data_IF_154111656178
#
_entry.id   IF_154111656178
#
_cell.length_a   1.000
_cell.length_b   1.000
_cell.length_c   1.000
_cell.angle_alpha   90.00
_cell.angle_beta   90.00
_cell.angle_gamma   90.00
#
_symmetry.space_group_name_H-M   'P 1'
#
loop_
_entity.id
_entity.type
_entity.pdbx_description
1 polymer ?
#
# COMPACT_ATOMS: atom_id res chain seq x y z
N UNK A 1 18.63 16.20 5.82
CA UNK A 1 17.73 16.22 4.78
C UNK A 1 16.78 16.73 4.92
N UNK A 2 15.97 17.59 4.50
CA UNK A 2 14.58 18.44 4.89
C UNK A 2 13.30 17.29 4.45
N UNK A 3 13.58 16.43 3.65
CA UNK A 3 12.47 15.43 3.46
C UNK A 3 11.74 14.61 4.83
N UNK A 4 10.86 13.97 4.95
CA UNK A 4 10.76 13.30 5.84
C UNK A 4 11.34 11.72 5.90
N UNK A 5 11.63 10.79 6.75
CA UNK A 5 11.73 9.78 6.04
C UNK A 5 10.47 8.64 6.39
N UNK A 6 10.52 8.14 5.10
CA UNK A 6 9.27 6.82 4.81
C UNK A 6 8.77 6.06 5.96
N UNK A 7 9.91 5.99 6.94
CA UNK A 7 10.01 4.48 8.11
C UNK A 7 8.81 6.08 8.97
N UNK A 8 8.43 6.86 8.82
CA UNK A 8 7.43 7.48 9.94
C UNK A 8 5.78 7.10 9.39
N UNK A 9 5.54 7.13 8.42
CA UNK A 9 4.35 6.10 7.44
C UNK A 9 3.94 5.07 8.01
N UNK A 10 4.38 4.15 8.63
CA UNK A 10 4.01 3.72 9.79
C UNK A 10 3.75 3.49 10.79
N UNK A 11 3.88 4.33 11.76
CA UNK A 11 2.84 4.39 12.60
C UNK A 11 1.20 5.05 12.06
N UNK A 12 1.71 6.23 11.45
CA UNK A 12 0.05 6.23 10.40
C UNK A 12 -0.76 5.68 10.08
N UNK A 13 0.04 4.62 9.24
CA UNK A 13 -1.11 3.41 9.21
C UNK A 13 -1.88 2.36 10.02
N UNK A 14 -0.79 2.25 11.00
CA UNK A 14 -0.98 0.98 11.82
C UNK A 14 -1.48 2.08 13.08
N UNK A 15 -1.83 3.38 13.50
CA UNK A 15 -2.40 3.81 14.23
C UNK A 15 -3.78 4.20 13.82
N UNK A 16 -4.10 4.36 12.21
CA UNK A 16 -5.20 4.47 11.79
C UNK A 16 -6.27 3.15 11.72
N UNK A 17 -5.28 2.22 11.53
CA UNK A 17 -6.13 0.74 11.77
C UNK A 17 -6.43 0.59 12.88
N UNK A 18 -5.85 1.08 13.70
CA UNK A 18 -6.34 0.76 15.44
C UNK A 18 -7.37 1.76 15.63
N UNK A 19 -7.62 2.95 15.15
CA UNK A 19 -8.51 3.53 15.38
C UNK A 19 -9.92 2.98 14.29
N UNK A 20 -9.62 2.20 13.63
CA UNK A 20 -10.69 1.98 12.93
C UNK A 20 -11.12 0.38 13.60
N UNK A 21 -10.56 0.30 14.40
CA UNK A 21 -10.69 -0.96 15.48
C UNK A 21 -9.93 -2.52 15.23
N UNK A 22 -8.88 -1.89 14.06
CA UNK A 22 -7.88 -3.38 13.52
C UNK A 22 -7.36 -3.66 14.71
N UNK A 23 -7.00 -4.49 15.27
CA UNK A 23 -5.15 -5.12 16.33
C UNK A 23 -4.93 -6.06 15.64
N UNK A 24 -5.23 -6.47 14.73
CA UNK A 24 -4.43 -7.54 13.41
C UNK A 24 -4.28 -6.78 12.15
N UNK A 25 -3.43 -6.49 11.51
CA UNK A 25 -3.29 -6.25 9.85
C UNK A 25 -2.38 -7.16 9.14
N UNK A 26 -2.98 -7.79 8.15
CA UNK A 26 -1.95 -8.15 6.93
C UNK A 26 -1.35 -7.10 6.17
N UNK A 27 0.39 -7.36 5.77
CA UNK A 27 0.97 -6.68 5.14
C UNK A 27 1.52 -7.31 4.14
N UNK A 28 1.77 -6.32 2.87
CA UNK A 28 2.84 -7.09 1.82
C UNK A 28 3.74 -5.95 1.56
N UNK A 29 4.70 -6.85 1.21
CA UNK A 29 6.24 -6.13 1.11
C UNK A 29 7.10 -6.51 -0.30
N UNK A 30 7.32 -5.69 -1.40
CA UNK A 30 8.24 -5.70 -2.50
C UNK A 30 9.72 -6.53 -1.78
N UNK A 31 10.43 -6.86 -2.72
CA UNK A 31 11.73 -7.77 -2.70
C UNK A 31 12.93 -6.80 -3.03
N UNK A 32 13.06 -5.28 -2.30
CA UNK A 32 13.86 -5.01 -2.51
C UNK A 32 14.50 -4.20 -1.32
N UNK A 33 15.76 -3.83 -1.36
CA UNK A 33 16.55 -3.28 -0.01
C UNK A 33 16.05 -2.32 0.75
N UNK A 34 15.48 -1.13 -0.24
CA UNK A 34 14.73 -0.15 0.06
C UNK A 34 13.36 -0.69 1.09
N UNK A 35 12.21 -1.75 0.57
CA UNK A 35 11.09 -1.87 1.40
C UNK A 35 11.42 -2.63 1.70
N UNK A 36 12.47 -3.49 2.62
CA UNK A 36 13.03 -4.54 4.09
C UNK A 36 13.55 -4.02 4.80
N UNK A 37 14.21 -2.35 4.74
CA UNK A 37 14.43 -0.98 6.08
C UNK A 37 13.04 -1.05 6.63
N UNK A 38 12.33 -0.29 5.57
CA UNK A 38 10.56 0.22 5.73
C UNK A 38 9.99 -1.60 6.59
N UNK A 39 10.34 -2.71 5.87
CA UNK A 39 9.95 -3.66 6.97
C UNK A 39 10.20 -3.84 8.13
N UNK A 40 11.24 -3.21 8.47
CA UNK A 40 11.91 -3.34 9.74
C UNK A 40 11.12 -2.09 10.55
N UNK A 41 10.89 -0.96 9.60
CA UNK A 41 10.38 0.10 10.71
C UNK A 41 8.84 -0.50 10.64
N UNK A 42 7.87 -0.90 10.08
CA UNK A 42 6.69 -1.36 10.46
C UNK A 42 7.01 -2.28 11.08
N UNK A 43 7.72 -3.35 11.34
CA UNK A 43 7.40 -4.08 12.64
C UNK A 43 7.74 -3.33 13.81
N UNK A 44 8.60 -2.50 14.23
CA UNK A 44 8.54 -1.64 14.94
C UNK A 44 7.70 -0.74 15.15
N UNK A 45 7.28 -0.31 14.73
CA UNK A 45 5.84 0.72 14.79
C UNK A 45 4.43 -0.28 15.06
N UNK A 46 4.63 -1.54 15.03
CA UNK A 46 3.21 -2.55 15.15
C UNK A 46 3.40 -2.74 16.42
N UNK A 47 4.94 -2.84 17.37
CA UNK A 47 5.06 -3.00 18.65
C UNK A 47 4.46 -2.19 19.11
N UNK A 48 4.74 -0.59 19.02
CA UNK A 48 5.05 0.24 19.75
C UNK A 48 2.85 0.96 19.48
N UNK A 49 2.42 0.77 18.62
CA UNK A 49 1.43 1.25 18.58
C UNK A 49 0.08 -0.12 18.98
N UNK A 50 1.26 -1.47 19.65
CA UNK A 50 0.11 -2.89 19.84
C UNK A 50 -0.89 -3.10 18.87
N UNK A 51 -0.56 -3.32 17.56
CA UNK A 51 -0.75 -3.75 16.57
C UNK A 51 -0.32 -5.44 15.93
N UNK A 52 -1.13 -6.20 15.57
CA UNK A 52 -0.45 -7.83 14.86
C UNK A 52 0.04 -7.21 13.86
N UNK A 53 0.80 -7.91 13.47
CA UNK A 53 1.12 -8.24 11.67
C UNK A 53 1.11 -9.32 11.58
N UNK A 54 0.35 -10.27 10.89
CA UNK A 54 0.06 -11.43 10.34
C UNK A 54 0.65 -11.69 9.19
N UNK A 55 1.19 -13.10 9.18
CA UNK A 55 1.68 -13.77 7.34
C UNK A 55 2.59 -14.50 8.43
N UNK A 56 3.88 -14.70 7.19
CA UNK A 56 4.58 -15.03 7.00
C UNK A 56 6.16 -15.28 7.83
N UNK A 57 6.92 -14.81 8.50
CA UNK A 57 8.11 -14.38 8.55
C UNK A 57 9.03 -14.45 7.22
N UNK A 58 9.21 -13.07 7.00
CA UNK A 58 10.26 -13.19 6.26
C UNK A 58 12.03 -13.44 6.42
N UNK A 59 12.54 -14.22 6.18
CA UNK A 59 13.99 -13.99 6.73
C UNK A 59 14.60 -13.16 7.26
N UNK A 60 14.54 -12.22 5.76
CA UNK A 60 16.36 -10.72 5.89
C UNK A 60 15.47 -9.61 6.43
N UNK A 61 14.18 -9.99 6.97
CA UNK A 61 13.39 -8.90 7.51
C UNK A 61 13.01 -8.85 9.31
N UNK A 62 13.78 -8.41 9.68
CA UNK A 62 13.79 -9.13 11.51
C UNK A 62 12.63 -8.57 12.44
N UNK A 63 11.86 -9.41 12.74
CA UNK A 63 10.29 -9.09 13.57
C UNK A 63 9.30 -8.69 12.28
N UNK A 64 9.43 -8.86 11.45
CA UNK A 64 8.27 -8.49 10.13
C UNK A 64 7.41 -9.96 9.95
N UNK A 65 6.43 -9.65 9.63
CA UNK A 65 5.42 -10.33 9.54
C UNK A 65 4.33 -10.18 8.59
N UNK A 66 4.45 -11.11 7.33
CA UNK A 66 3.77 -10.76 6.04
C UNK A 66 3.56 -11.51 4.64
N UNK A 67 3.35 -10.84 3.72
CA UNK A 67 4.02 -11.43 2.15
C UNK A 67 4.67 -10.58 1.69
N UNK A 68 5.35 -11.67 1.05
CA UNK A 68 6.49 -11.43 -0.05
C UNK A 68 6.13 -11.03 -1.07
N UNK A 69 5.82 -10.31 -1.96
CA UNK A 69 6.00 -10.02 -3.50
C UNK A 69 6.75 -10.00 -3.98
N UNK A 70 8.11 -10.66 -4.66
CA UNK A 70 9.39 -10.57 -5.12
C UNK A 70 9.75 -9.97 -6.52
N UNK A 71 8.34 -10.07 -7.18
CA UNK A 71 8.69 -9.61 -8.61
C UNK A 71 7.40 -8.81 -8.91
N UNK A 72 7.66 -7.72 -10.17
CA UNK A 72 5.98 -6.71 -10.73
C UNK A 72 5.62 -7.76 -11.67
N UNK A 73 4.79 -9.53 -11.29
CA UNK A 73 4.57 -9.89 -12.34
C UNK A 73 2.90 -10.53 -11.85
N UNK A 74 1.81 -10.74 -12.90
CA UNK A 74 1.11 -11.33 -12.57
C UNK A 74 0.68 -12.67 -11.79
N UNK A 75 1.47 -13.08 -11.68
CA UNK A 75 1.71 -14.61 -10.60
C UNK A 75 2.31 -14.17 -9.53
N UNK A 76 3.25 -13.63 -9.02
CA UNK A 76 3.42 -13.12 -8.16
C UNK A 76 2.33 -12.44 -6.75
N UNK A 77 1.44 -11.34 -7.63
CA UNK A 77 0.43 -10.86 -7.08
C UNK A 77 -0.77 -11.56 -7.32
N UNK A 78 -0.16 -12.69 -7.74
CA UNK A 78 -1.89 -13.87 -7.85
C UNK A 78 -1.61 -14.30 -6.25
N UNK A 79 -0.06 -15.00 -6.26
CA UNK A 79 0.07 -15.69 -5.35
C UNK A 79 -0.20 -14.78 -3.48
N UNK A 80 0.30 -13.33 -3.79
CA UNK A 80 0.16 -12.79 -2.84
C UNK A 80 -1.26 -12.50 -2.22
N UNK A 81 -2.21 -12.33 -3.24
CA UNK A 81 -3.96 -12.20 -2.82
C UNK A 81 -4.46 -13.63 -2.50
N UNK A 82 -3.83 -14.53 -2.96
CA UNK A 82 -4.10 -16.08 -2.35
C UNK A 82 -4.05 -16.06 -0.95
N UNK A 83 -2.51 -15.74 -0.80
CA UNK A 83 -2.50 -15.48 0.86
C UNK A 83 -3.21 -14.58 1.47
N UNK A 84 -3.38 -13.32 1.19
CA UNK A 84 -4.35 -12.24 1.57
C UNK A 84 -5.79 -12.90 1.98
N UNK A 85 -6.02 -13.61 0.91
CA UNK A 85 -7.62 -14.44 1.43
C UNK A 85 -7.47 -14.83 2.61
N UNK A 86 -6.63 -16.10 2.54
CA UNK A 86 -6.36 -16.49 3.91
C UNK A 86 -5.76 -16.43 5.21
N UNK A 87 -5.71 -15.33 4.67
CA UNK A 87 -5.07 -14.57 6.20
C UNK A 87 -6.33 -13.75 6.52
N UNK A 88 -7.34 -13.22 5.75
CA UNK A 88 -8.78 -12.67 6.28
C UNK A 88 -8.82 -11.69 7.19
N UNK A 89 -7.88 -10.78 6.28
CA UNK A 89 -7.34 -9.06 7.31
C UNK A 89 -7.99 -7.86 6.36
N UNK A 90 -8.91 -6.99 7.31
CA UNK A 90 -9.62 -6.03 6.83
C UNK A 90 -8.94 -4.89 6.10
N UNK A 91 -7.48 -5.18 7.01
CA UNK A 91 -6.63 -3.74 6.26
C UNK A 91 -5.22 -4.37 5.97
N UNK A 92 -4.98 -4.22 5.00
CA UNK A 92 -3.76 -4.20 4.12
C UNK A 92 -2.36 -3.42 4.10
N UNK A 93 -1.42 -3.26 4.90
CA UNK A 93 -0.38 -2.50 4.36
C UNK A 93 0.62 -2.75 3.56
N UNK A 94 0.71 -1.73 2.34
CA UNK A 94 1.29 -2.66 1.29
C UNK A 94 2.67 -1.40 0.85
N UNK A 95 3.60 -2.23 1.61
CA UNK A 95 5.02 -1.59 1.18
C UNK A 95 5.45 -1.87 -0.30
N UNK A 96 5.30 -1.40 -1.35
CA UNK A 96 4.96 -1.86 -2.71
C UNK A 96 5.05 -0.08 -3.68
N UNK A 97 5.78 -0.70 -4.79
CA UNK A 97 5.80 0.34 -6.15
C UNK A 97 4.47 0.34 -6.62
N UNK A 98 4.27 1.82 -7.40
CA UNK A 98 2.69 2.09 -7.84
C UNK A 98 2.43 0.32 -8.89
N UNK A 99 3.43 0.36 -9.72
CA UNK A 99 3.00 -1.24 -10.46
C UNK A 99 2.75 -2.55 -9.67
N UNK A 100 3.66 -2.64 -9.04
CA UNK A 100 3.59 -4.18 -7.96
C UNK A 100 2.11 -3.63 -7.40
N UNK A 101 1.13 -2.32 -6.86
CA UNK A 101 0.19 -2.28 -6.09
C UNK A 101 -1.25 -2.33 -6.80
N UNK A 102 -0.71 -2.32 -8.24
CA UNK A 102 -1.71 -2.24 -9.37
C UNK A 102 -1.56 -3.28 -9.69
N UNK A 103 -0.82 -4.27 -9.99
CA UNK A 103 -1.49 -5.80 -10.32
C UNK A 103 -1.87 -6.51 -9.23
N UNK A 104 -1.42 -6.27 -7.75
CA UNK A 104 -2.12 -6.83 -6.41
C UNK A 104 -3.83 -6.13 -6.34
N UNK A 105 -4.12 -5.09 -6.83
CA UNK A 105 -5.31 -4.60 -6.89
C UNK A 105 -5.93 -5.55 -8.10
N UNK A 106 -5.35 -5.46 -9.24
CA UNK A 106 -6.11 -6.44 -10.34
C UNK A 106 -6.40 -7.57 -9.42
N UNK A 107 -4.82 -8.50 -9.20
CA UNK A 107 -5.35 -9.95 -8.71
C UNK A 107 -6.52 -10.26 -7.76
N UNK A 108 -6.52 -8.99 -6.91
CA UNK A 108 -7.81 -8.70 -5.76
C UNK A 108 -8.91 -8.99 -6.51
N UNK A 109 -9.23 -8.26 -7.37
CA UNK A 109 -10.27 -8.63 -7.98
C UNK A 109 -10.85 -9.57 -8.90
N UNK A 110 -9.64 -10.57 -9.76
CA UNK A 110 -9.57 -11.83 -10.45
C UNK A 110 -10.00 -12.88 -9.57
N UNK A 111 -10.07 -12.64 -8.27
CA UNK A 111 -10.17 -13.34 -7.28
C UNK A 111 -10.87 -13.17 -6.14
N UNK A 112 -11.79 -12.25 -6.06
CA UNK A 112 -13.15 -12.01 -5.32
C UNK A 112 -12.63 -11.42 -4.12
N UNK A 113 -11.31 -11.22 -4.44
CA UNK A 113 -10.48 -10.19 -2.64
C UNK A 113 -11.04 -8.85 -2.75
N UNK A 114 -12.61 -8.95 -2.01
CA UNK A 114 -13.50 -7.63 -2.21
C UNK A 114 -13.57 -6.96 -0.55
N UNK A 115 -13.25 -6.06 -0.41
CA UNK A 115 -13.53 -5.02 0.69
C UNK A 115 -12.46 -4.94 1.49
N UNK A 116 -11.44 -4.91 1.16
CA UNK A 116 -9.87 -5.20 2.00
C UNK A 116 -9.63 -3.45 1.81
N UNK A 117 -9.03 -2.67 2.81
CA UNK A 117 -8.73 -1.37 2.76
C UNK A 117 -6.81 -1.23 2.91
N UNK A 118 -6.31 -1.16 1.74
CA UNK A 118 -4.99 -0.90 1.29
C UNK A 118 -4.16 0.76 1.47
N UNK A 119 -3.47 0.19 2.33
CA UNK A 119 -2.84 1.60 2.98
C UNK A 119 -1.68 1.00 2.30
N UNK A 120 -0.53 2.56 1.76
CA UNK A 120 0.20 2.42 0.76
C UNK A 120 0.64 3.73 1.06
N UNK A 121 2.05 4.18 0.54
CA UNK A 121 2.41 5.46 0.28
C UNK A 121 1.62 6.57 -0.61
N UNK A 122 1.76 7.37 0.27
CA UNK A 122 1.20 8.87 -0.92
C UNK A 122 1.87 9.92 -1.30
N UNK A 123 3.44 9.38 -1.82
CA UNK A 123 3.97 9.99 -2.81
C UNK A 123 3.60 9.50 -4.53
N UNK A 124 3.64 7.97 -4.74
CA UNK A 124 2.14 8.18 -5.63
C UNK A 124 1.94 9.47 -6.43
N UNK A 125 2.06 8.76 -8.07
CA UNK A 125 1.80 9.73 -9.13
C UNK A 125 0.37 9.65 -8.83
N UNK A 126 -0.33 10.82 -9.20
CA UNK A 126 -2.08 11.09 -9.50
C UNK A 126 -2.75 10.53 -10.28
N UNK A 127 -3.25 9.56 -9.75
CA UNK A 127 -3.89 8.83 -10.79
C UNK A 127 -3.60 7.22 -11.25
N UNK A 128 -2.15 7.18 -10.10
CA UNK A 128 -1.29 5.43 -10.94
C UNK A 128 -2.43 4.28 -10.65
N UNK A 129 -3.48 4.20 -9.97
CA UNK A 129 -4.86 3.29 -10.04
C UNK A 129 -5.29 3.47 -11.88
N UNK A 130 -5.12 4.47 -12.44
CA UNK A 130 -5.49 4.36 -13.80
C UNK A 130 -4.74 3.93 -15.14
N UNK A 131 -4.02 3.34 -14.40
CA UNK A 131 -2.68 2.58 -15.00
C UNK A 131 -3.72 1.09 -16.58
N UNK A 132 -2.72 1.25 -17.61
CA UNK A 132 -3.35 -0.11 -18.34
C UNK A 132 -2.21 -1.04 -18.31
N UNK A 133 -1.05 -1.11 -17.42
CA UNK A 133 -0.02 -1.61 -17.21
C UNK A 133 -0.62 -3.06 -16.51
N UNK A 134 -1.67 -3.49 -16.67
CA UNK A 134 -2.11 -4.72 -15.64
C UNK A 134 -3.34 -5.39 -16.96
N UNK A 135 -3.51 -6.94 -16.55
CA UNK A 135 -4.40 -7.37 -17.36
C UNK A 135 -5.68 -6.96 -17.04
N UNK A 136 -6.12 -5.81 -15.93
CA UNK A 136 -7.73 -5.27 -15.72
C UNK A 136 -7.54 -4.02 -16.47
N UNK A 137 -8.53 -4.10 -16.84
CA UNK A 137 -9.10 -2.37 -17.51
C UNK A 137 -8.69 -1.03 -16.32
N UNK A 138 -8.06 -0.19 -16.74
CA UNK A 138 -8.12 0.84 -15.31
C UNK A 138 -9.19 1.08 -14.96
N UNK A 139 -10.64 1.16 -15.69
CA UNK A 139 -11.92 1.70 -14.44
C UNK A 139 -11.94 0.05 -13.59
N UNK A 140 -11.45 -0.99 -13.76
CA UNK A 140 -11.50 -2.02 -12.38
C UNK A 140 -10.55 -1.54 -11.43
N UNK A 141 -9.12 -1.28 -11.97
CA UNK A 141 -8.39 -0.99 -11.16
C UNK A 141 -8.56 -0.14 -9.80
N UNK A 142 -9.18 0.98 -10.33
CA UNK A 142 -9.72 2.42 -10.17
C UNK A 142 -10.73 2.04 -8.64
N UNK A 143 -11.80 1.32 -9.52
CA UNK A 143 -12.97 -0.01 -8.35
C UNK A 143 -11.98 -0.36 -6.87
N UNK A 144 -10.96 -1.05 -7.43
CA UNK A 144 -10.04 -1.91 -6.22
C UNK A 144 -9.24 -0.32 -5.32
N UNK A 145 -9.17 0.39 -5.78
CA UNK A 145 -8.28 1.58 -5.10
C UNK A 145 -9.10 1.80 -4.51
N UNK A 146 -10.63 2.36 -4.81
CA UNK A 146 -11.47 3.03 -3.75
C UNK A 146 -11.38 3.28 -2.35
N UNK A 147 -11.27 3.86 -1.29
CA UNK A 147 -11.27 4.04 -0.14
C UNK A 147 -9.35 3.35 0.26
N UNK A 148 -8.51 3.52 -1.08
CA UNK A 148 -7.30 3.50 -0.70
C UNK A 148 -6.68 4.63 0.21
N UNK A 149 -5.75 4.12 1.69
CA UNK A 149 -5.10 5.41 2.45
C UNK A 149 -3.88 5.63 1.73
N UNK A 150 -3.44 6.39 1.50
CA UNK A 150 -2.25 7.06 1.39
C UNK A 150 -1.88 7.91 2.69
N UNK A 151 -0.14 7.75 2.40
CA UNK A 151 0.47 8.44 4.02
C UNK A 151 1.38 9.19 3.02
N UNK A 152 2.12 10.14 3.48
CA UNK A 152 3.21 11.08 2.47
C UNK A 152 3.67 12.16 3.36
N UNK A 153 4.64 12.75 2.84
CA UNK A 153 5.23 14.05 3.56
C UNK A 153 3.81 14.86 2.75
N UNK A 154 3.23 16.10 4.03
CA UNK A 154 3.43 17.42 3.57
C UNK A 154 3.86 18.11 2.79
N UNK A 155 3.93 18.07 1.50
CA UNK A 155 5.43 18.73 1.03
C UNK A 155 4.56 19.79 0.88
N UNK A 156 3.59 20.55 1.09
CA UNK A 156 3.11 22.32 1.38
C UNK A 156 2.61 22.42 2.96
N UNK A 157 2.79 23.42 3.43
CA UNK A 157 2.49 23.50 4.48
C UNK A 157 0.57 24.08 3.97
N UNK A 158 -0.30 23.89 5.45
CA UNK A 158 -1.64 24.19 4.53
C UNK A 158 -2.07 25.69 5.68
N UNK A 159 -0.93 25.98 6.37
CA UNK A 159 -0.86 27.04 6.97
C UNK A 159 -0.45 28.50 5.84
N UNK A 160 -0.88 28.51 4.73
CA UNK A 160 -0.36 29.41 3.88
C UNK A 160 0.05 30.90 4.18
N UNK A 161 -0.64 31.77 5.01
CA UNK A 161 -0.69 32.78 5.67
C UNK A 161 1.28 33.18 6.53
N UNK A 162 2.14 31.84 6.60
CA UNK A 162 3.03 31.75 7.49
C UNK A 162 3.99 32.33 6.49
N UNK A 163 5.07 33.65 6.89
CA UNK A 163 6.37 34.11 6.67
C UNK A 163 7.24 33.21 6.61
N UNK A 164 8.10 33.20 5.02
CA UNK A 164 9.12 32.41 5.22
C UNK A 164 10.61 32.88 5.53
N UNK A 165 11.18 32.24 6.94
CA UNK A 165 12.11 33.21 6.83
C UNK A 165 13.77 33.23 6.08
N UNK A 166 13.82 32.24 4.79
CA UNK A 166 14.99 32.94 3.57
C UNK A 166 14.30 33.58 2.33
N UNK A 167 13.06 34.19 2.70
CA UNK A 167 12.21 34.92 1.59
C UNK A 167 11.59 35.64 2.27
N UNK A 168 11.99 36.42 3.62
CA UNK A 168 10.89 37.46 4.73
C UNK A 168 9.96 38.00 3.64
N UNK A 169 9.49 38.37 2.57
CA UNK A 169 9.11 39.47 1.58
C UNK A 169 7.79 38.36 1.15
N UNK A 170 7.77 37.25 1.26
CA UNK A 170 7.12 36.32 0.77
C UNK A 170 6.46 35.26 2.04
N UNK A 171 4.84 35.16 2.07
CA UNK A 171 4.71 34.12 2.72
C UNK A 171 4.40 32.58 2.06
N UNK A 172 4.52 31.79 2.67
CA UNK A 172 4.39 30.20 1.95
C UNK A 172 3.35 29.95 0.74
N UNK A 173 2.16 30.82 0.93
CA UNK A 173 1.03 30.17 -0.08
C UNK A 173 1.64 31.43 -1.73
N UNK A 174 2.35 32.91 -1.34
CA UNK A 174 2.71 33.52 -2.20
C UNK A 174 3.96 32.78 -2.81
N UNK A 175 4.86 31.90 -2.13
CA UNK A 175 5.92 31.12 -3.01
C UNK A 175 5.40 30.36 -4.02
N UNK A 176 4.44 29.25 -3.16
CA UNK A 176 3.51 28.41 -3.84
C UNK A 176 3.07 28.91 -4.84
N UNK A 177 2.30 29.60 -5.16
CA UNK A 177 1.46 30.55 -6.62
C UNK A 177 2.48 30.86 -7.46
N UNK A 178 3.70 31.48 -6.79
CA UNK A 178 4.65 32.19 -7.69
C UNK A 178 5.21 30.28 -8.53
N UNK A 179 5.46 29.19 -7.73
CA UNK A 179 6.21 28.23 -8.27
C UNK A 179 5.10 27.33 -8.97
N UNK A 180 3.67 27.35 -8.71
CA UNK A 180 3.09 26.84 -9.94
C UNK A 180 2.60 28.07 -10.95
N UNK A 181 3.07 29.23 -10.59
CA UNK A 181 2.36 30.37 -12.23
C UNK A 181 4.10 30.07 -13.22
N UNK A 182 5.24 29.66 -12.42
CA UNK A 182 6.16 29.44 -13.10
C UNK A 182 6.50 28.38 -14.01
N UNK A 183 5.53 27.30 -14.06
CA UNK A 183 5.47 26.34 -14.53
C UNK A 183 4.02 26.45 -15.76
N UNK A 184 3.28 27.43 -15.45
CA UNK A 184 2.65 27.29 -16.11
C UNK A 184 0.91 26.56 -15.69
N UNK A 185 1.28 26.17 -14.34
CA UNK A 185 0.47 25.48 -13.92
C UNK A 185 -0.71 26.13 -13.11
N UNK A 186 -1.63 25.56 -13.19
CA UNK A 186 -3.01 26.06 -11.67
C UNK A 186 -2.14 26.12 -10.59
N UNK A 187 -2.58 26.84 -9.22
CA UNK A 187 -2.36 25.98 -7.74
C UNK A 187 -2.44 25.03 -7.52
N UNK A 188 -1.77 23.26 -7.43
CA UNK A 188 -2.15 22.58 -6.96
C UNK A 188 -2.44 21.70 -7.62
N UNK A 189 -1.92 21.54 -9.33
CA UNK A 189 -2.31 21.31 -9.85
C UNK A 189 -0.32 20.19 -10.77
N UNK A 190 -0.77 19.01 -9.98
CA UNK A 190 0.77 18.33 -10.62
C UNK A 190 0.55 17.43 -11.64
N UNK A 191 -0.68 17.51 -12.07
CA UNK A 191 -1.12 16.98 -13.39
C UNK A 191 -0.10 16.49 -14.34
N UNK A 192 0.45 15.90 -15.69
CA UNK A 192 1.70 15.49 -15.94
C UNK A 192 1.24 16.34 -17.67
N UNK A 193 2.43 17.08 -17.39
CA UNK A 193 2.47 18.55 -18.51
C UNK A 193 2.56 17.95 -20.07
N UNK A 194 2.15 18.32 -20.92
CA UNK A 194 2.17 18.37 -22.53
C UNK A 194 4.07 17.85 -22.86
N UNK A 195 4.27 18.21 -22.17
CA UNK A 195 6.13 18.24 -22.23
C UNK A 195 6.62 17.07 -21.69
N UNK A 196 5.64 16.06 -21.09
CA UNK A 196 5.99 14.69 -20.94
C UNK A 196 6.82 15.10 -19.27
N UNK A 197 6.80 15.73 -18.49
CA UNK A 197 7.16 15.62 -16.83
C UNK A 197 6.26 16.28 -16.40
N UNK A 198 6.10 15.66 -14.89
CA UNK A 198 4.84 15.81 -13.76
C UNK A 198 6.10 17.05 -12.67
N UNK A 199 4.89 18.19 -12.12
CA UNK A 199 5.45 18.67 -11.08
C UNK A 199 5.84 17.93 -10.10
N UNK A 200 6.92 18.46 -9.97
CA UNK A 200 7.45 17.17 -8.41
C UNK A 200 6.93 18.29 -6.99
N UNK A 201 6.48 17.22 -6.00
CA UNK A 201 5.72 18.25 -4.47
C UNK A 201 7.41 18.22 -3.97
N UNK A 202 8.22 17.64 -4.14
CA UNK A 202 9.87 17.85 -4.02
C UNK A 202 10.60 19.05 -3.50
N UNK A 203 9.58 20.06 -4.42
CA UNK A 203 10.11 21.10 -4.65
C UNK A 203 9.62 22.21 -3.63
N UNK A 204 9.33 21.83 -2.45
CA UNK A 204 9.09 22.44 -1.36
C UNK A 204 10.23 22.05 -0.48
N UNK A 205 10.19 21.03 -0.17
CA UNK A 205 11.31 20.63 0.81
C UNK A 205 13.25 20.54 0.20
N UNK A 206 13.28 20.81 -1.49
CA UNK A 206 13.98 21.16 -1.84
C UNK A 206 14.70 23.02 -1.60
N UNK A 207 13.30 23.59 -1.92
CA UNK A 207 13.42 24.75 -0.96
C UNK A 207 13.85 24.94 0.47
N UNK A 208 13.34 24.44 1.30
CA UNK A 208 13.81 24.14 2.58
C UNK A 208 15.72 23.72 2.78
N UNK A 209 15.58 22.54 1.83
CA UNK A 209 17.45 22.68 1.82
C UNK A 209 17.77 23.64 1.52
N UNK A 210 17.36 24.23 0.58
CA UNK A 210 18.52 25.71 -0.30
C UNK A 210 18.46 26.53 1.28
N UNK A 211 17.59 26.57 1.98
CA UNK A 211 17.41 27.68 2.54
C UNK A 211 18.22 27.26 4.13
N UNK A 212 18.50 25.83 4.33
CA UNK A 212 18.57 25.45 5.89
C UNK A 212 20.71 25.80 4.92
N UNK A 213 21.17 25.49 4.04
CA UNK A 213 22.47 25.80 3.14
C UNK A 213 22.69 26.98 3.49
N UNK A 214 22.00 27.83 2.85
CA UNK A 214 21.73 29.42 2.70
C UNK A 214 22.42 29.79 4.49
N UNK A 215 21.33 29.76 5.28
CA UNK A 215 21.88 29.56 6.41
C UNK A 215 23.49 29.40 7.55
N UNK A 216 23.90 28.15 7.11
CA UNK A 216 24.75 27.48 7.61
C UNK A 216 25.77 28.58 6.81
N UNK A 217 25.63 28.59 5.61
CA UNK A 217 26.74 29.39 4.53
C UNK A 217 27.06 31.06 5.37
N UNK A 218 25.96 31.14 5.88
CA UNK A 218 25.84 33.00 6.24
C UNK A 218 26.53 32.64 8.15
N UNK A 219 25.93 31.91 8.58
CA UNK A 219 26.94 31.66 9.98
C UNK A 219 27.79 31.47 10.24
N UNK A 220 28.22 30.58 9.21
CA UNK A 220 29.92 30.39 8.96
C UNK A 220 30.78 31.78 8.28
N UNK A 221 30.40 31.90 7.33
CA UNK A 221 31.21 32.85 6.37
C UNK A 221 31.07 34.41 6.89
N UNK A 222 29.90 34.43 7.23
CA UNK A 222 29.52 36.14 8.22
C UNK A 222 29.73 36.02 9.99
N UNK A 223 28.46 35.33 10.28
CA UNK A 223 28.50 36.02 12.17
C UNK A 223 29.81 34.85 12.53
N UNK A 224 30.55 34.03 11.99
CA UNK A 224 31.90 33.02 12.80
C UNK A 224 33.24 33.77 12.08
N UNK A 225 32.94 34.30 10.67
CA UNK A 225 33.82 34.70 10.23
C UNK A 225 35.24 33.84 9.63
N UNK A 226 34.60 32.77 9.21
CA UNK A 226 35.59 31.62 8.71
C UNK A 226 35.86 31.64 7.25
N UNK A 227 37.21 31.54 7.30
CA UNK A 227 37.23 32.06 5.64
C UNK A 227 36.96 31.01 4.85
N UNK A 228 36.85 31.56 3.38
CA UNK A 228 35.95 30.53 2.31
C UNK A 228 37.01 29.12 2.25
N UNK A 229 38.40 29.68 1.97
CA UNK A 229 39.34 28.61 1.79
C UNK A 229 39.32 27.41 2.82
N UNK A 230 39.12 27.49 3.98
CA UNK A 230 38.89 26.55 4.83
C UNK A 230 37.70 25.63 4.96
N UNK A 231 36.89 26.60 4.25
CA UNK A 231 35.36 25.51 3.76
C UNK A 231 35.27 24.92 2.49
N UNK A 232 36.53 25.52 1.59
CA UNK A 232 36.59 24.79 0.11
C UNK A 232 37.61 23.31 0.57
N UNK A 233 38.84 23.64 1.51
CA UNK A 233 39.44 22.69 1.81
C UNK A 233 38.90 21.66 2.64
N UNK A 234 37.55 21.65 2.75
CA UNK A 234 36.88 20.60 3.87
C UNK A 234 37.66 20.28 4.98
N UNK A 235 38.06 21.61 5.84
CA UNK A 235 39.42 21.13 6.89
C UNK A 235 38.46 20.31 8.16
N UNK A 236 38.78 19.80 9.18
CA UNK A 236 38.07 18.42 10.17
C UNK A 236 37.25 20.14 10.96
N UNK A 237 37.62 20.91 11.11
CA UNK A 237 37.17 22.67 11.74
C UNK A 237 35.89 22.80 10.98
N UNK A 238 36.09 23.28 9.57
CA UNK A 238 34.75 23.40 8.91
C UNK A 238 34.60 22.73 8.62
N UNK A 239 34.53 21.08 9.26
CA UNK A 239 33.32 20.20 8.84
C UNK A 239 32.08 20.39 10.18
N UNK A 240 33.24 20.19 11.10
CA UNK A 240 32.34 20.19 12.55
C UNK A 240 31.38 21.69 12.74
N UNK A 241 32.10 22.42 11.92
CA UNK A 241 31.47 23.93 11.97
C UNK A 241 29.71 23.45 11.17
N UNK A 242 30.32 22.90 10.12
CA UNK A 242 28.62 22.79 8.80
C UNK A 242 28.11 21.63 10.12
N UNK A 243 28.33 20.63 10.79
CA UNK A 243 27.42 19.68 11.05
C UNK A 243 26.95 20.84 12.61
N UNK A 244 27.46 21.55 13.56
CA UNK A 244 27.09 22.31 14.16
C UNK A 244 25.72 23.10 13.43
N UNK A 245 26.00 23.94 12.55
CA UNK A 245 24.81 24.42 11.79
C UNK A 245 23.90 23.64 11.51
N UNK A 246 23.91 22.79 11.35
CA UNK A 246 23.04 21.65 10.98
C UNK A 246 22.17 21.56 11.56
N UNK A 247 22.61 21.15 12.85
CA UNK A 247 22.26 20.70 14.07
C UNK A 247 21.12 21.98 14.56
N UNK A 248 21.73 23.26 14.75
CA UNK A 248 21.22 24.14 14.64
C UNK A 248 19.81 25.10 13.80
N UNK A 249 19.40 24.11 12.90
CA UNK A 249 18.90 24.52 11.93
C UNK A 249 17.29 24.35 12.68
N UNK A 250 16.96 25.69 12.75
CA UNK A 250 15.12 26.09 13.03
C UNK A 250 14.66 27.20 12.41
N UNK A 251 13.66 26.80 11.33
CA UNK A 251 13.16 28.17 10.43
C UNK A 251 11.88 27.90 9.90
N UNK A 252 11.01 28.77 9.57
CA UNK A 252 10.02 28.64 9.14
C UNK A 252 9.89 28.46 7.45
N UNK A 253 9.95 27.22 6.71
CA UNK A 253 10.12 27.08 5.46
C UNK A 253 8.52 26.54 4.66
N UNK A 254 8.98 26.22 3.55
CA UNK A 254 7.79 25.96 2.40
C UNK A 254 7.12 24.98 2.75
N UNK A 255 7.65 23.81 3.40
CA UNK A 255 7.02 22.32 3.69
C UNK A 255 6.34 22.80 5.02
N UNK A 256 7.08 23.31 5.94
CA UNK A 256 6.43 23.27 7.40
C UNK A 256 7.57 24.24 7.94
N UNK A 257 7.75 24.07 9.85
CA UNK A 257 8.85 24.81 10.22
C UNK A 257 10.31 23.27 9.86
N UNK A 258 11.31 23.51 9.50
CA UNK A 258 12.24 22.94 9.34
C UNK A 258 13.41 22.82 10.10
N UNK A 259 13.03 21.38 11.37
CA UNK A 259 13.98 21.59 12.65
C UNK A 259 14.82 20.20 12.65
N UNK A 260 15.61 19.86 13.26
CA UNK A 260 16.44 18.56 13.15
C UNK A 260 16.07 18.24 15.33
N UNK A 261 16.06 16.90 15.53
CA UNK A 261 16.20 16.42 16.85
C UNK A 261 17.55 16.63 17.28
N UNK A 262 17.89 17.05 18.25
CA UNK A 262 18.69 16.26 19.08
C UNK A 262 19.29 14.65 18.24
N UNK A 263 20.51 14.87 17.93
CA UNK A 263 20.92 13.57 17.26
C UNK A 263 20.48 12.66 15.98
N UNK A 264 19.36 13.56 15.96
CA UNK A 264 18.58 13.30 14.69
C UNK A 264 19.36 13.24 13.51
N UNK A 265 18.94 12.20 12.26
CA UNK A 265 19.55 12.83 11.26
C UNK A 265 18.61 13.17 9.80
N UNK A 266 17.18 13.67 10.63
CA UNK A 266 15.87 13.68 9.90
C UNK A 266 15.08 14.95 10.52
N UNK A 267 14.88 15.53 9.51
CA UNK A 267 13.48 16.30 10.07
C UNK A 267 12.54 16.23 10.80
N UNK A 268 11.92 17.35 11.82
CA UNK A 268 10.53 16.88 12.80
C UNK A 268 9.58 17.51 11.48
N UNK A 269 9.18 16.84 10.93
CA UNK A 269 7.59 17.63 9.91
C UNK A 269 6.41 16.65 10.65
N UNK A 270 5.28 17.20 9.76
CA UNK A 270 4.17 16.51 9.49
C UNK A 270 4.00 15.76 8.00
N UNK A 271 3.53 14.67 8.29
CA UNK A 271 2.98 13.54 7.35
C UNK A 271 1.94 14.22 7.33
N UNK A 272 1.09 13.52 6.00
CA UNK A 272 -0.43 13.86 5.66
C UNK A 272 -1.09 12.43 4.88
N UNK A 273 -2.03 12.29 5.79
CA UNK A 273 -3.04 11.09 5.40
C UNK A 273 -4.05 11.40 4.84
N UNK A 274 -4.41 10.71 3.24
CA UNK A 274 -5.40 11.14 2.45
C UNK A 274 -5.95 9.76 2.02
N UNK A 275 -6.82 10.07 1.80
CA UNK A 275 -7.95 8.70 0.86
C UNK A 275 -8.61 8.89 0.04
N UNK A 276 -8.49 7.75 -1.18
CA UNK A 276 -9.32 7.58 -2.63
C UNK A 276 -10.30 8.04 -2.48
N UNK A 277 -11.64 9.11 -2.75
CA UNK A 277 -12.65 8.81 -2.96
C UNK A 277 -13.52 9.59 -3.92
N UNK A 278 -13.92 8.80 -4.74
CA UNK A 278 -15.19 8.99 -6.22
C UNK A 278 -13.94 9.14 -6.91
N UNK A 279 -12.52 8.33 -7.72
CA UNK A 279 -11.42 8.95 -8.27
C UNK A 279 -10.53 10.16 -7.50
N UNK A 280 -10.90 10.84 -6.75
CA UNK A 280 -10.07 11.89 -6.18
C UNK A 280 -9.31 11.64 -4.63
N UNK A 281 -7.88 12.10 -4.76
CA UNK A 281 -7.67 12.25 -2.75
C UNK A 281 -8.11 13.17 -2.25
N UNK A 282 -8.97 12.91 -1.15
CA UNK A 282 -9.01 14.00 -0.14
C UNK A 282 -8.48 13.95 1.08
N UNK A 283 -7.71 14.82 1.64
CA UNK A 283 -6.85 14.84 3.18
C UNK A 283 -7.53 14.52 3.99
N UNK A 284 -7.12 13.87 4.49
CA UNK A 284 -7.88 13.15 6.06
C UNK A 284 -7.09 13.28 7.56
N UNK A 285 -5.99 13.67 7.48
CA UNK A 285 -5.86 13.56 8.51
C UNK A 285 -3.94 13.92 8.41
N UNK A 286 -3.16 14.80 9.61
CA UNK A 286 -2.08 15.35 9.61
C UNK A 286 -1.71 14.68 10.59
N UNK A 287 0.23 13.70 10.29
CA UNK A 287 0.51 12.85 11.68
C UNK A 287 1.92 13.37 11.58
N UNK A 288 2.45 13.65 13.11
CA UNK A 288 3.80 13.83 13.47
C UNK A 288 4.17 12.76 15.07
N UNK A 289 3.65 13.32 16.06
CA UNK A 289 3.84 12.63 17.00
C UNK A 289 2.26 11.98 17.35
N UNK A 290 1.48 11.63 16.32
CA UNK A 290 0.29 11.86 16.72
C UNK A 290 -0.62 12.22 15.60
N UNK A 291 -1.73 11.93 15.64
CA UNK A 291 -2.69 12.45 14.48
C UNK A 291 -3.50 14.03 15.14
N UNK A 292 -3.94 14.70 13.72
CA UNK A 292 -4.45 15.78 13.85
C UNK A 292 -5.52 15.53 12.51
N UNK A 293 -6.64 15.45 12.97
CA UNK A 293 -7.90 15.11 11.85
C UNK A 293 -8.16 16.31 11.30
N UNK A 294 -8.63 17.04 9.85
CA UNK A 294 -8.98 17.80 9.58
C UNK A 294 -10.71 18.39 9.55
N UNK A 295 -11.14 16.70 9.93
CA UNK A 295 -12.68 17.49 9.73
C UNK A 295 -13.43 18.15 8.84
N UNK A 296 -12.85 17.89 7.78
CA UNK A 296 -13.42 17.82 6.46
C UNK A 296 -13.62 17.10 5.49
N UNK A 297 -13.46 16.21 5.82
CA UNK A 297 -14.06 14.51 5.08
C UNK A 297 -14.48 13.34 6.18
N UNK A 298 -15.28 12.82 5.46
CA UNK A 298 -15.53 11.73 6.43
C UNK A 298 -14.41 10.12 5.65
N UNK A 299 -14.11 9.49 6.36
CA UNK A 299 -13.78 8.29 5.59
C UNK A 299 -14.53 7.01 4.68
N UNK A 300 -14.43 6.75 3.81
CA UNK A 300 -14.98 6.05 3.43
C UNK A 300 -14.26 4.78 3.07
N UNK A 301 -15.87 3.54 3.28
CA UNK A 301 -14.82 2.50 2.88
C UNK A 301 -15.76 1.28 2.30
N UNK A 302 -15.39 0.37 1.34
CA UNK A 302 -16.02 -0.76 0.64
C UNK A 302 -17.44 -0.90 0.94
N UNK A 303 -17.63 -1.18 2.25
CA UNK A 303 -18.99 -2.25 2.82
C UNK A 303 -20.26 -0.88 3.11
N UNK A 304 -21.40 -1.34 2.68
CA UNK A 304 -22.71 -0.37 3.07
C UNK A 304 -22.35 0.27 4.92
N UNK A 305 -22.60 1.63 4.78
CA UNK A 305 -22.57 1.99 6.23
C UNK A 305 -21.30 1.68 6.36
N UNK A 306 -19.86 1.57 6.09
CA UNK A 306 -18.44 1.89 6.73
C UNK A 306 -18.21 3.14 6.10
N UNK A 307 -18.86 4.59 6.24
CA UNK A 307 -19.06 6.01 6.40
C UNK A 307 -18.65 6.27 7.93
N UNK A 308 -17.29 7.07 8.38
CA UNK A 308 -16.96 7.24 9.63
C UNK A 308 -16.62 9.12 9.32
N UNK A 309 -17.04 9.95 10.26
CA UNK A 309 -17.13 11.43 10.84
C UNK A 309 -15.27 10.90 11.03
N UNK A 310 -14.41 11.59 10.33
CA UNK A 310 -12.73 11.64 10.45
C UNK A 310 -12.74 12.81 11.89
N UNK A 311 -13.84 12.75 12.83
CA UNK A 311 -13.73 14.15 14.04
C UNK A 311 -13.61 15.57 13.49
N UNK A 312 -13.88 16.20 14.29
CA UNK A 312 -13.37 18.15 13.99
C UNK A 312 -12.06 18.38 13.82
N UNK A 313 -11.43 19.27 13.46
CA UNK A 313 -10.20 19.85 12.93
C UNK A 313 -9.97 19.51 14.61
N UNK A 314 -8.46 19.31 14.31
CA UNK A 314 -7.34 18.93 15.65
C UNK A 314 -7.66 17.89 16.20
N UNK A 315 -8.78 17.09 15.93
CA UNK A 315 -9.20 16.03 16.85
C UNK A 315 -7.64 14.54 17.14
N UNK A 316 -7.78 14.30 17.95
CA UNK A 316 -6.13 13.18 18.24
C UNK A 316 -6.39 11.34 17.38
N UNK A 317 -7.82 11.55 18.03
CA UNK A 317 -8.37 10.02 17.44
C UNK A 317 -10.08 10.35 17.26
N UNK A 318 -10.20 9.55 16.26
CA UNK A 318 -11.47 9.03 15.47
C UNK A 318 -12.22 7.67 16.28
N UNK A 319 -13.73 7.80 16.36
CA UNK A 319 -14.43 6.27 16.32
C UNK A 319 -14.92 6.15 15.55
N UNK A 320 -14.17 4.98 14.76
CA UNK A 320 -15.01 4.16 13.75
C UNK A 320 -14.49 2.56 14.18
N UNK A 321 -15.42 2.10 13.45
CA UNK A 321 -14.87 0.51 13.05
C UNK A 321 -15.38 -0.15 11.95
N UNK A 322 -14.28 -0.54 11.40
CA UNK A 322 -14.38 -1.58 10.06
C UNK A 322 -14.82 -2.94 10.55
N UNK A 323 -15.84 -3.16 9.46
CA UNK A 323 -16.60 -4.65 10.29
C UNK A 323 -15.17 -5.76 9.52
N UNK A 324 -15.52 -7.04 10.67
CA UNK A 324 -14.47 -7.77 10.19
C UNK A 324 -14.89 -8.60 9.05
N UNK A 325 -14.24 -9.11 8.78
CA UNK A 325 -14.66 -10.35 7.84
C UNK A 325 -15.38 -11.52 8.36
N UNK A 326 -16.07 -11.81 7.81
CA UNK A 326 -17.00 -13.01 8.36
C UNK A 326 -16.60 -14.15 8.56
N UNK A 327 -16.35 -15.05 9.84
CA UNK A 327 -16.24 -16.25 10.04
C UNK A 327 -16.98 -17.36 9.69
N UNK A 328 -16.25 -18.08 8.80
CA UNK A 328 -17.05 -19.17 8.00
C UNK A 328 -17.51 -20.56 8.53
N UNK A 329 -18.45 -21.29 8.87
CA UNK A 329 -18.43 -22.54 9.49
C UNK A 329 -17.91 -23.64 8.45
N UNK A 330 -18.15 -24.66 9.24
CA UNK A 330 -17.59 -26.14 8.15
C UNK A 330 -18.35 -25.80 7.06
N UNK A 331 -17.02 -26.02 6.23
CA UNK A 331 -17.35 -26.44 4.41
C UNK A 331 -18.05 -24.93 4.01
N UNK A 332 -18.11 -23.81 4.43
CA UNK A 332 -18.50 -22.81 3.66
C UNK A 332 -16.97 -21.75 3.27
N UNK A 333 -17.60 -21.01 2.68
CA UNK A 333 -16.51 -19.89 1.97
C UNK A 333 -17.09 -18.44 1.91
N UNK A 334 -16.25 -17.89 2.36
CA UNK A 334 -16.49 -16.45 2.48
C UNK A 334 -16.72 -15.62 1.06
N UNK A 335 -17.50 -15.37 0.67
CA UNK A 335 -18.07 -14.14 -0.35
C UNK A 335 -17.75 -12.93 0.21
N UNK A 336 -16.11 -12.10 -0.19
CA UNK A 336 -15.25 -11.72 0.32
C UNK A 336 -16.46 -9.68 -0.43
N UNK A 337 -17.28 -9.84 -1.46
CA UNK A 337 -18.23 -8.76 -1.89
C UNK A 337 -19.06 -8.66 -0.90
N UNK A 338 -19.49 -9.27 -0.26
CA UNK A 338 -21.06 -9.60 0.29
C UNK A 338 -20.84 -9.55 2.02
N UNK A 339 -20.02 -10.11 2.68
CA UNK A 339 -19.11 -10.65 3.74
C UNK A 339 -20.56 -11.56 4.04
N UNK A 340 -20.58 -12.40 3.23
CA UNK A 340 -21.47 -13.44 3.61
C UNK A 340 -20.62 -14.77 3.69
N UNK A 341 -21.21 -16.14 4.35
CA UNK A 341 -20.51 -17.45 3.57
C UNK A 341 -21.66 -18.11 3.21
N UNK A 342 -20.81 -18.96 1.98
CA UNK A 342 -21.67 -19.57 1.29
C UNK A 342 -21.55 -20.86 1.24
N UNK A 343 -22.15 -21.46 0.57
CA UNK A 343 -21.36 -23.04 0.21
C UNK A 343 -20.82 -23.42 -0.79
N UNK A 344 -19.74 -24.73 -1.24
CA UNK A 344 -18.93 -24.19 -2.08
C UNK A 344 -20.21 -24.42 -3.49
N UNK A 345 -19.65 -23.75 -4.69
CA UNK A 345 -20.38 -23.41 -5.68
C UNK A 345 -20.09 -24.77 -6.42
N UNK A 346 -21.20 -25.12 -6.80
CA UNK A 346 -21.37 -26.23 -7.82
C UNK A 346 -20.18 -27.07 -8.70
N UNK A 347 -20.16 -28.61 -8.26
CA UNK A 347 -19.39 -29.57 -8.21
C UNK A 347 -17.69 -29.21 -7.90
N UNK A 348 -18.21 -28.79 -6.77
CA UNK A 348 -16.92 -28.02 -5.94
C UNK A 348 -16.96 -28.69 -4.70
N UNK A 349 -16.21 -28.93 -3.75
CA UNK A 349 -16.13 -29.05 -2.53
C UNK A 349 -14.94 -28.46 -1.62
N UNK A 350 -15.62 -28.25 -0.36
CA UNK A 350 -14.88 -27.39 0.71
C UNK A 350 -13.75 -28.35 0.95
N UNK A 351 -12.34 -28.06 0.97
CA UNK A 351 -10.99 -29.04 1.32
C UNK A 351 -10.48 -28.39 2.15
N UNK A 352 -10.68 -29.02 3.54
CA UNK A 352 -10.58 -28.52 4.86
C UNK A 352 -9.01 -27.54 4.62
N UNK A 353 -8.00 -28.78 4.02
CA UNK A 353 -6.62 -28.47 4.00
C UNK A 353 -6.18 -27.16 3.32
N UNK A 354 -7.52 -27.17 2.60
CA UNK A 354 -6.83 -25.85 1.59
C UNK A 354 -7.86 -24.81 2.09
N UNK A 355 -8.50 -24.48 3.20
CA UNK A 355 -9.11 -23.54 3.16
C UNK A 355 -10.28 -23.18 2.36
N UNK A 356 -10.63 -23.86 1.02
CA UNK A 356 -11.17 -23.39 0.14
C UNK A 356 -12.07 -24.26 -0.89
N UNK A 357 -12.69 -24.33 -2.07
CA UNK A 357 -13.84 -25.01 -3.08
C UNK A 357 -12.58 -25.25 -4.07
N UNK A 358 -12.61 -26.46 -3.70
CA UNK A 358 -11.57 -27.14 -5.05
C UNK A 358 -12.91 -28.01 -5.90
N UNK A 359 -12.55 -28.05 -7.39
CA UNK A 359 -13.09 -28.82 -7.81
C UNK A 359 -13.65 -30.77 -7.23
N UNK A 360 -14.36 -31.16 -7.14
CA UNK A 360 -14.64 -32.17 -6.47
C UNK A 360 -13.93 -33.33 -7.73
N UNK A 361 -13.87 -34.70 -6.75
CA UNK A 361 -13.27 -35.70 -7.19
C UNK A 361 -14.28 -36.08 -8.40
N UNK A 362 -13.37 -36.49 -10.12
CA UNK A 362 -14.23 -36.36 -11.44
C UNK A 362 -14.33 -34.48 -12.29
N UNK A 363 -13.82 -34.13 -11.67
CA UNK A 363 -14.08 -32.96 -12.33
C UNK A 363 -12.38 -32.03 -11.99
N UNK A 364 -12.33 -31.49 -12.74
CA UNK A 364 -10.67 -30.41 -13.47
C UNK A 364 -11.33 -28.92 -13.41
N UNK A 365 -10.18 -28.25 -12.61
CA UNK A 365 -10.02 -26.59 -13.23
C UNK A 365 -10.05 -26.14 -14.58
N UNK A 366 -11.18 -25.76 -15.15
CA UNK A 366 -11.36 -25.69 -17.05
C UNK A 366 -11.58 -24.08 -16.90
N UNK A 367 -11.77 -23.37 -17.90
CA UNK A 367 -11.87 -22.07 -18.64
C UNK A 367 -13.14 -21.23 -18.44
N UNK A 368 -14.20 -22.29 -17.15
CA UNK A 368 -15.53 -21.57 -16.95
C UNK A 368 -15.76 -22.50 -15.89
N UNK A 369 -14.60 -22.62 -14.42
CA UNK A 369 -14.88 -23.40 -13.61
C UNK A 369 -14.63 -24.83 -13.55
N UNK A 370 -15.52 -25.72 -12.43
CA UNK A 370 -15.16 -27.20 -12.45
C UNK A 370 -15.63 -27.82 -13.48
N UNK A 371 -15.03 -28.24 -14.52
CA UNK A 371 -15.57 -29.24 -16.06
C UNK A 371 -15.46 -30.49 -15.46
N UNK A 372 -16.42 -31.50 -16.00
CA UNK A 372 -16.24 -32.89 -15.73
C UNK A 372 -15.27 -33.61 -16.66
N UNK A 373 -14.51 -34.34 -16.04
CA UNK A 373 -13.97 -35.06 -16.64
C UNK A 373 -14.69 -36.11 -17.61
N UNK A 374 -14.20 -36.53 -18.82
CA UNK A 374 -14.45 -36.41 -20.05
C UNK A 374 -14.87 -37.98 -20.18
N UNK A 375 -16.03 -38.83 -20.78
CA UNK A 375 -15.61 -40.24 -20.59
C UNK A 375 -13.93 -40.79 -21.39
N UNK A 376 -14.00 -41.56 -20.33
CA UNK A 376 -12.56 -42.33 -20.80
C UNK A 376 -11.19 -41.88 -19.98
N UNK A 377 -11.54 -40.24 -19.41
CA UNK A 377 -10.91 -40.00 -18.41
C UNK A 377 -11.70 -39.69 -16.75
N UNK A 378 -10.62 -39.58 -15.70
CA UNK A 378 -11.29 -39.67 -14.54
C UNK A 378 -10.12 -39.03 -13.66
N UNK A 379 -10.73 -38.40 -12.21
CA UNK A 379 -10.11 -37.96 -11.65
C UNK A 379 -10.18 -38.18 -10.25
N UNK A 380 -9.55 -38.91 -9.23
CA UNK A 380 -9.82 -39.84 -7.73
C UNK A 380 -9.49 -38.82 -7.25
N UNK A 381 -9.06 -37.02 -6.94
CA UNK A 381 -9.00 -36.34 -5.79
C UNK A 381 -9.48 -35.32 -6.35
N UNK A 382 -9.97 -34.06 -5.37
CA UNK A 382 -10.30 -32.92 -5.28
C UNK A 382 -9.20 -32.03 -5.99
N UNK A 383 -9.76 -30.93 -6.68
CA UNK A 383 -8.46 -29.72 -6.84
C UNK A 383 -7.66 -30.06 -8.43
N UNK A 384 -8.09 -31.33 -8.94
CA UNK A 384 -7.67 -31.69 -9.96
C UNK A 384 -7.62 -30.43 -10.97
N UNK A 385 -6.18 -30.23 -11.84
CA UNK A 385 -6.15 -29.52 -12.92
C UNK A 385 -6.21 -30.15 -14.27
N UNK A 386 -6.55 -31.37 -14.60
CA UNK A 386 -6.56 -32.04 -15.64
C UNK A 386 -7.26 -33.65 -15.30
N UNK A 387 -7.67 -33.93 -16.07
CA UNK A 387 -8.10 -35.35 -15.68
C UNK A 387 -7.04 -36.21 -16.29
N UNK A 388 -6.72 -37.40 -15.89
CA UNK A 388 -6.16 -38.34 -16.11
C UNK A 388 -6.65 -39.85 -16.83
N UNK A 389 -6.35 -40.37 -18.31
CA UNK A 389 -7.04 -40.91 -18.94
C UNK A 389 -7.22 -42.38 -18.35
N UNK A 390 -8.19 -43.14 -18.26
CA UNK A 390 -8.42 -44.88 -18.25
C UNK A 390 -7.15 -45.18 -19.04
N UNK A 391 -6.71 -45.98 -18.36
CA UNK A 391 -5.99 -47.63 -19.03
C UNK A 391 -6.10 -48.41 -19.97
N UNK A 392 -5.81 -48.94 -21.13
CA UNK A 392 -6.06 -49.87 -22.14
C UNK A 392 -6.70 -50.83 -21.30
N UNK A 393 -8.42 -51.16 -21.86
CA UNK A 393 -9.34 -52.65 -21.21
C UNK A 393 -9.68 -51.98 -20.18
N UNK A 394 -9.71 -50.30 -19.46
CA UNK A 394 -10.39 -49.46 -18.64
C UNK A 394 -11.42 -48.44 -19.25
N UNK A 395 -12.69 -48.27 -19.14
CA UNK A 395 -13.14 -47.33 -19.19
C UNK A 395 -13.71 -45.94 -18.41
N UNK A 396 -14.44 -45.22 -18.65
CA UNK A 396 -14.96 -44.72 -17.13
C UNK A 396 -16.48 -43.64 -18.23
N UNK A 397 -17.22 -42.97 -17.11
CA UNK A 397 -18.62 -41.99 -18.04
C UNK A 397 -18.34 -41.00 -17.45
N UNK A 398 -18.53 -39.92 -18.18
CA UNK A 398 -18.55 -38.44 -17.57
C UNK A 398 -18.51 -37.89 -16.39
N UNK A 399 -17.56 -37.08 -15.55
CA UNK A 399 -17.56 -37.03 -14.73
C UNK A 399 -16.91 -38.42 -13.67
N UNK A 400 -16.56 -38.91 -14.05
CA UNK A 400 -15.85 -40.21 -13.54
C UNK A 400 -14.60 -40.47 -12.08
N UNK A 401 -14.67 -40.67 -10.97
CA UNK A 401 -13.43 -40.49 -10.09
C UNK A 401 -13.00 -41.75 -10.21
N UNK A 402 -12.97 -42.17 -11.19
CA UNK A 402 -12.24 -43.51 -11.23
C UNK A 402 -12.63 -45.01 -13.04
N UNK A 403 -11.49 -45.07 -13.06
CA UNK A 403 -11.92 -46.29 -14.18
C UNK A 403 -12.50 -47.43 -14.10
N UNK A 404 -12.80 -48.15 -14.75
CA UNK A 404 -13.81 -49.68 -14.65
C UNK A 404 -13.14 -50.17 -15.76
N UNK A 405 -12.75 -51.60 -15.38
CA UNK A 405 -12.60 -52.19 -16.40
C UNK A 405 -13.76 -52.78 -17.48
N UNK A 406 -13.13 -53.25 -19.11
CA UNK A 406 -14.18 -53.36 -19.64
C UNK A 406 -14.82 -54.56 -19.55
N UNK A 407 -15.98 -54.99 -19.83
CA UNK A 407 -16.44 -56.42 -20.26
C UNK A 407 -15.75 -57.12 -20.83
N UNK A 408 -15.99 -58.42 -20.88
CA UNK A 408 -15.00 -59.39 -21.12
C UNK A 408 -15.02 -59.33 -23.22
N UNK A 409 -14.18 -59.43 -23.02
CA UNK A 409 -13.96 -59.35 -24.82
C UNK A 409 -14.85 -57.97 -25.81
N UNK A 410 -14.77 -56.83 -24.69
CA UNK A 410 -14.82 -55.67 -25.07
C UNK A 410 -13.23 -54.36 -25.10
N UNK A 411 -12.76 -54.04 -25.84
CA UNK A 411 -12.12 -52.87 -25.45
C UNK A 411 -12.24 -51.39 -25.72
N UNK A 412 -12.12 -50.65 -25.00
CA UNK A 412 -11.75 -49.17 -25.19
C UNK A 412 -10.92 -48.65 -26.28
N UNK A 413 -11.15 -48.47 -27.46
CA UNK A 413 -10.16 -47.88 -28.46
C UNK A 413 -9.63 -46.48 -27.66
N UNK A 414 -8.70 -46.65 -26.72
CA UNK A 414 -8.21 -45.28 -25.96
C UNK A 414 -8.31 -44.24 -25.77
N UNK A 415 -8.26 -43.50 -24.93
CA UNK A 415 -8.85 -41.74 -24.38
C UNK A 415 -8.12 -40.77 -25.03
#
# INVERSE_FOLDING_TARGET
>A
RTILPDTVFSHAWLGLAKFLNQTTVASVIGDVATMKEFGVALSKAAIDVGVELVGFDIADIPGYRGVQMAMVTDSAASMAVSELKRLRQRVVVAMLYEAHLALLLCQALQQGYMGAVYMSYGWFSQGWWTTSSTPCAPAQVTRMAEGFIGAGMNYFRSDRGTRLSCAANMTAGEWTSQFFSRQGAPFGDFSKRPENYTITPLAAPTADGLCMFAQMLHEMLINQGMPLADLVARTPAAYAAVQDAFLRTDFEGVAGRVRFKPGAADVSGSGLVQQLQAGTTVDIASYSQGFSFRGQADLVFYFPGERFFAGPEGAASINASLAAYTACGDRQVLNFSANVCEDCPANTEFVQVAGACLCKAGFFKGAGGCQPCAAGYSSSSPGATQCDPCDPGSNSSMASTGCSFCPRGTYAPNS
#
